data_IF_524343422166
#
_entry.id   IF_524343422166
#
_cell.length_a   1.000
_cell.length_b   1.000
_cell.length_c   1.000
_cell.angle_alpha   90.00
_cell.angle_beta   90.00
_cell.angle_gamma   90.00
#
_symmetry.space_group_name_H-M   'P 1'
#
loop_
_entity.id
_entity.type
_entity.pdbx_description
1 polymer ?
#
# COMPACT_ATOMS: atom_id res chain seq x y z
N UNK A 1 3.78 11.53 -6.67
CA UNK A 1 3.77 10.87 -4.90
C UNK A 1 4.24 11.41 -4.00
N UNK A 2 5.39 12.46 -4.06
CA UNK A 2 5.99 13.00 -3.35
C UNK A 2 5.51 14.30 -2.74
N UNK A 3 4.92 14.88 -3.47
CA UNK A 3 3.70 15.93 -3.60
C UNK A 3 2.71 16.00 -2.51
N UNK A 4 2.31 14.28 -2.60
CA UNK A 4 0.90 14.25 -1.93
C UNK A 4 1.30 13.47 -0.19
N UNK A 5 2.62 13.05 -0.24
CA UNK A 5 2.87 12.18 0.90
C UNK A 5 3.59 13.05 1.64
N UNK A 6 2.89 12.83 3.09
CA UNK A 6 3.70 14.19 4.80
C UNK A 6 4.61 13.54 5.14
N UNK A 7 5.14 13.44 5.85
CA UNK A 7 6.03 12.60 7.25
C UNK A 7 4.77 11.95 8.02
N UNK A 8 5.11 10.96 8.45
CA UNK A 8 3.88 10.29 9.32
C UNK A 8 2.93 9.66 9.24
N UNK A 9 2.29 10.14 7.55
CA UNK A 9 1.62 9.37 6.76
C UNK A 9 1.59 7.57 6.60
N UNK A 10 0.95 6.88 6.25
CA UNK A 10 1.18 5.20 6.08
C UNK A 10 0.34 5.30 4.46
N UNK A 11 1.52 4.47 4.20
CA UNK A 11 0.77 4.01 2.30
C UNK A 11 0.65 2.21 3.18
N UNK A 12 -0.75 1.88 2.79
CA UNK A 12 -1.10 0.64 2.46
C UNK A 12 -1.55 0.24 0.93
N UNK A 13 -0.34 -0.50 0.61
CA UNK A 13 -0.26 -0.95 -0.61
C UNK A 13 -0.07 -3.08 -0.62
N UNK A 14 -0.29 -3.41 -1.99
CA UNK A 14 -0.32 -4.80 -2.00
C UNK A 14 0.76 -5.43 -2.26
N UNK A 15 1.00 -6.70 -2.38
CA UNK A 15 2.72 -7.57 -2.42
C UNK A 15 3.71 -6.99 -3.92
N UNK A 16 2.82 -6.19 -4.11
CA UNK A 16 3.44 -5.81 -5.94
C UNK A 16 4.62 -4.50 -5.61
N UNK A 17 4.16 -3.90 -4.94
CA UNK A 17 4.77 -2.85 -4.30
C UNK A 17 5.59 -2.98 -3.16
N UNK A 18 5.41 -4.64 -2.83
CA UNK A 18 6.61 -4.53 -1.11
C UNK A 18 7.99 -4.99 -2.11
N UNK A 19 8.75 -3.80 -2.37
CA UNK A 19 10.00 -3.74 -2.94
C UNK A 19 10.65 -2.94 -2.31
N UNK A 20 12.44 -3.33 -2.06
CA UNK A 20 13.09 -2.75 -0.96
C UNK A 20 13.20 -1.08 -1.47
N UNK A 21 13.09 -0.56 -2.82
CA UNK A 21 13.60 0.79 -3.46
C UNK A 21 12.20 1.60 -3.17
N UNK A 22 10.65 0.95 -3.22
CA UNK A 22 9.48 1.86 -2.99
C UNK A 22 9.23 2.15 -1.48
N UNK A 23 9.86 1.08 -0.52
CA UNK A 23 9.87 0.98 0.95
C UNK A 23 10.82 2.41 1.06
N UNK A 24 12.03 2.20 0.80
CA UNK A 24 13.57 2.81 0.67
C UNK A 24 13.34 4.30 0.54
N UNK A 25 12.10 4.85 -0.26
CA UNK A 25 11.65 6.29 -0.60
C UNK A 25 10.46 6.42 0.14
N UNK A 26 9.97 5.58 0.60
CA UNK A 26 8.78 5.98 1.60
C UNK A 26 9.66 6.80 2.81
N UNK A 27 10.18 5.51 3.36
CA UNK A 27 11.12 5.77 4.30
C UNK A 27 11.74 7.17 4.25
N UNK A 28 12.23 7.47 3.00
CA UNK A 28 13.25 8.62 3.32
C UNK A 28 12.27 10.07 3.15
N UNK A 29 11.27 10.46 2.86
CA UNK A 29 10.07 10.95 3.41
C UNK A 29 9.68 10.82 4.42
N UNK A 30 9.70 9.99 5.21
CA UNK A 30 9.39 9.74 6.58
C UNK A 30 7.65 9.05 6.35
N UNK A 31 7.74 8.53 5.36
CA UNK A 31 6.09 7.73 5.64
C UNK A 31 6.40 6.39 5.86
N UNK A 32 5.49 5.69 6.61
CA UNK A 32 5.57 4.29 6.83
C UNK A 32 4.16 3.35 6.13
N UNK A 33 4.89 1.73 5.72
CA UNK A 33 4.31 1.20 4.89
C UNK A 33 3.61 -0.06 5.44
N UNK A 34 2.28 -0.52 4.83
CA UNK A 34 1.78 -1.39 5.76
C UNK A 34 1.34 -2.15 4.15
N UNK A 35 2.03 -3.23 3.94
CA UNK A 35 1.96 -4.42 2.64
C UNK A 35 1.31 -5.83 3.22
N UNK A 36 0.87 -6.56 1.78
CA UNK A 36 1.49 -8.04 1.97
C UNK A 36 2.90 -8.37 1.65
N UNK A 37 3.17 -9.00 2.29
CA UNK A 37 4.98 -9.52 1.78
C UNK A 37 4.33 -10.26 0.98
N UNK A 38 6.05 -9.63 -0.32
CA UNK A 38 5.53 -10.23 -1.39
C UNK A 38 6.04 -12.26 -1.46
N UNK A 39 5.64 -13.03 -1.91
CA UNK A 39 5.59 -14.44 -2.09
C UNK A 39 7.12 -14.64 -2.31
N UNK A 40 7.85 -14.04 -2.78
CA UNK A 40 9.56 -14.15 -2.94
C UNK A 40 10.34 -13.83 -2.18
N UNK A 41 10.10 -13.30 -0.63
CA UNK A 41 10.77 -13.18 0.41
C UNK A 41 10.06 -14.10 1.38
N UNK A 42 11.44 -14.49 2.21
CA UNK A 42 11.31 -15.24 3.36
C UNK A 42 10.64 -14.75 4.24
N UNK A 43 9.49 -15.08 4.90
CA UNK A 43 8.74 -15.03 5.94
C UNK A 43 10.07 -15.14 7.03
N UNK A 44 10.62 -15.86 7.48
CA UNK A 44 11.45 -15.95 8.08
C UNK A 44 13.15 -16.57 8.16
N UNK A 45 13.43 -15.50 8.08
CA UNK A 45 15.26 -15.24 7.56
C UNK A 45 15.95 -15.72 9.05
N UNK A 46 16.77 -16.52 8.58
CA UNK A 46 17.99 -16.76 9.77
C UNK A 46 17.81 -15.69 10.34
N UNK A 47 17.95 -14.38 10.58
CA UNK A 47 18.04 -13.48 11.27
C UNK A 47 17.46 -12.96 11.97
N UNK A 48 15.87 -13.31 11.42
CA UNK A 48 14.60 -12.52 12.15
C UNK A 48 15.04 -12.81 13.68
N UNK A 49 14.58 -11.50 14.29
CA UNK A 49 14.09 -11.59 15.52
C UNK A 49 12.82 -11.32 16.07
N UNK A 50 12.50 -12.85 16.72
CA UNK A 50 11.26 -13.11 17.04
C UNK A 50 10.52 -12.14 18.44
N UNK A 51 9.25 -11.67 17.75
CA UNK A 51 8.75 -10.88 19.34
C UNK A 51 8.11 -11.15 19.55
N UNK A 52 6.75 -12.30 18.87
CA UNK A 52 5.85 -12.95 19.46
C UNK A 52 5.52 -14.01 18.63
N UNK A 53 4.38 -15.15 18.65
CA UNK A 53 4.22 -16.61 18.02
C UNK A 53 3.63 -15.75 16.37
N UNK A 54 3.14 -14.55 16.36
CA UNK A 54 2.78 -14.20 14.83
C UNK A 54 3.59 -12.98 14.56
N UNK A 55 4.64 -12.37 14.97
CA UNK A 55 5.27 -11.77 15.00
C UNK A 55 6.94 -11.18 15.53
N UNK A 56 7.78 -10.76 14.13
CA UNK A 56 9.35 -10.71 14.29
C UNK A 56 9.51 -9.22 13.31
N UNK A 57 11.07 -8.83 13.50
CA UNK A 57 11.80 -8.06 13.00
C UNK A 57 12.54 -9.27 11.97
N UNK A 58 12.72 -8.18 10.96
CA UNK A 58 13.63 -8.43 9.73
C UNK A 58 14.37 -7.96 9.17
N UNK A 59 15.55 -8.12 8.66
CA UNK A 59 16.31 -6.63 7.55
C UNK A 59 16.49 -7.28 6.37
N UNK A 60 15.43 -6.45 5.82
CA UNK A 60 15.49 -6.56 4.60
C UNK A 60 16.68 -5.81 3.60
N UNK A 61 18.13 -6.80 2.88
CA UNK A 61 19.21 -5.81 2.11
C UNK A 61 18.73 -5.34 0.87
N UNK A 62 19.30 -4.52 0.82
CA UNK A 62 19.37 -3.43 -0.60
C UNK A 62 20.09 -4.31 -1.90
N UNK A 63 18.95 -4.68 -2.69
CA UNK A 63 18.98 -5.15 -3.69
C UNK A 63 20.42 -4.57 -4.60
N UNK A 64 20.56 -4.92 -5.60
CA UNK A 64 21.85 -4.46 -6.72
C UNK A 64 21.21 -2.99 -7.02
N UNK A 65 21.90 -2.22 -7.83
CA UNK A 65 21.71 -0.42 -7.97
C UNK A 65 21.00 -0.60 -9.41
N UNK A 66 19.75 -0.49 -8.94
CA UNK A 66 18.72 0.06 -10.47
C UNK A 66 19.50 0.90 -11.78
N UNK A 67 19.02 0.30 -12.58
CA UNK A 67 19.50 1.18 -13.78
C UNK A 67 18.96 2.82 -13.74
N UNK A 68 18.21 3.09 -13.12
CA UNK A 68 17.92 4.71 -12.82
C UNK A 68 18.24 5.61 -12.33
N UNK A 69 18.85 4.48 -11.29
CA UNK A 69 19.46 5.33 -9.54
C UNK A 69 21.07 5.74 -10.09
N UNK A 70 21.71 6.45 -9.98
CA UNK A 70 23.17 7.19 -9.73
C UNK A 70 23.71 6.45 -9.04
N UNK A 71 25.35 6.35 -8.87
CA UNK A 71 26.27 5.81 -7.79
C UNK A 71 25.88 6.54 -7.00
N UNK A 72 25.36 7.96 -6.53
CA UNK A 72 25.85 8.58 -5.12
C UNK A 72 24.72 8.69 -4.43
N UNK A 73 23.39 8.22 -5.89
CA UNK A 73 22.25 8.16 -4.55
C UNK A 73 22.42 6.99 -3.99
N UNK A 74 22.94 5.36 -4.32
CA UNK A 74 22.47 4.47 -4.65
C UNK A 74 22.89 4.00 -3.15
N UNK A 75 25.06 4.88 -3.21
CA UNK A 75 25.45 4.83 -1.85
C UNK A 75 25.10 5.71 -0.28
N UNK A 76 24.03 6.43 -0.83
CA UNK A 76 23.03 6.92 0.15
C UNK A 76 22.24 6.18 0.85
N UNK A 77 21.88 5.32 0.11
CA UNK A 77 20.17 4.65 0.37
C UNK A 77 21.19 3.48 1.20
N UNK A 78 20.17 3.21 2.91
CA UNK A 78 20.78 2.47 3.50
C UNK A 78 21.23 0.76 3.09
N UNK A 79 21.67 0.61 3.70
CA UNK A 79 22.12 -1.18 3.47
C UNK A 79 21.26 -2.45 3.38
N UNK A 80 20.36 -2.43 4.36
CA UNK A 80 19.63 -2.47 4.92
C UNK A 80 18.46 -1.94 5.63
N UNK A 81 16.99 -2.16 5.22
CA UNK A 81 15.90 -1.84 6.39
C UNK A 81 15.28 -2.70 7.06
N UNK A 82 14.97 -2.50 8.09
CA UNK A 82 14.01 -2.98 9.30
C UNK A 82 12.42 -2.91 8.91
N UNK A 83 12.33 -4.29 9.22
CA UNK A 83 10.70 -4.45 9.16
C UNK A 83 10.03 -4.84 10.06
N UNK A 84 8.75 -5.09 10.19
CA UNK A 84 8.34 -5.85 10.89
C UNK A 84 7.40 -6.88 10.27
N UNK A 85 7.48 -8.27 10.05
CA UNK A 85 6.25 -8.82 9.90
C UNK A 85 5.28 -9.38 10.80
N UNK A 86 4.09 -9.45 10.00
CA UNK A 86 2.63 -9.69 11.77
C UNK A 86 2.21 -11.02 10.46
N UNK A 87 1.66 -11.70 11.22
CA UNK A 87 0.78 -13.06 10.43
C UNK A 87 -0.50 -12.54 11.02
N UNK A 88 -1.00 -12.48 9.71
CA UNK A 88 -2.78 -12.09 10.68
C UNK A 88 -3.44 -12.51 10.09
N UNK A 89 -4.54 -13.12 10.45
CA UNK A 89 -5.81 -13.82 9.66
C UNK A 89 -7.08 -12.91 10.03
N UNK A 90 -7.48 -12.71 8.42
CA UNK A 90 -8.61 -12.11 7.77
C UNK A 90 -10.66 -13.30 8.07
N UNK A 91 -11.13 -12.81 8.84
CA UNK A 91 -12.28 -13.75 9.02
C UNK A 91 -13.12 -12.90 7.97
N UNK A 92 -13.22 -12.93 6.83
CA UNK A 92 -14.06 -12.48 6.05
C UNK A 92 -15.67 -13.61 5.58
N UNK A 93 -16.93 -12.81 6.22
CA UNK A 93 -18.06 -13.75 6.38
C UNK A 93 -17.94 -13.96 4.71
N UNK A 94 -18.62 -15.88 4.91
CA UNK A 94 -18.81 -16.69 3.64
C UNK A 94 -17.63 -17.10 2.75
N UNK A 95 -16.11 -16.65 3.29
CA UNK A 95 -15.16 -17.32 2.79
C UNK A 95 -14.18 -17.97 3.92
N UNK A 96 -13.13 -18.72 3.22
CA UNK A 96 -12.43 -19.14 4.40
C UNK A 96 -11.38 -18.64 4.69
N UNK A 97 -11.24 -18.37 6.01
CA UNK A 97 -10.04 -17.35 6.72
C UNK A 97 -8.97 -17.32 5.83
N UNK A 98 -8.58 -16.67 5.07
CA UNK A 98 -6.96 -16.78 4.59
C UNK A 98 -5.83 -15.79 5.47
N UNK A 99 -4.63 -17.00 6.27
CA UNK A 99 -3.57 -16.18 6.46
C UNK A 99 -2.65 -15.43 5.68
N UNK A 100 -2.18 -14.38 5.85
CA UNK A 100 -1.24 -13.94 5.23
C UNK A 100 -0.10 -13.03 6.24
N UNK A 101 0.66 -12.85 5.92
CA UNK A 101 1.77 -11.97 6.23
C UNK A 101 1.81 -10.43 5.90
N UNK A 102 1.87 -9.53 7.17
CA UNK A 102 1.91 -7.92 6.57
C UNK A 102 3.38 -7.66 6.81
N UNK A 103 4.17 -6.80 5.98
CA UNK A 103 5.08 -6.20 6.40
C UNK A 103 4.94 -4.60 6.66
N UNK A 104 5.80 -4.20 7.47
CA UNK A 104 5.39 -3.08 7.38
C UNK A 104 6.75 -2.01 8.06
N UNK A 105 6.87 -0.84 8.03
CA UNK A 105 7.91 0.03 9.37
C UNK A 105 7.72 0.56 10.04
N UNK A 106 6.70 0.15 11.08
CA UNK A 106 5.88 0.29 11.75
C UNK A 106 6.47 -0.62 12.78
N UNK A 107 7.46 -0.43 13.63
CA UNK A 107 8.12 -1.15 14.51
C UNK A 107 7.53 -1.48 15.93
N UNK A 108 6.80 -0.47 16.53
CA UNK A 108 5.90 -0.46 17.62
C UNK A 108 4.86 -1.67 17.86
N UNK A 109 4.72 -2.55 18.33
CA UNK A 109 4.00 -3.32 18.88
C UNK A 109 2.87 -2.93 19.33
N UNK A 110 3.31 -2.23 20.38
CA UNK A 110 2.18 -2.09 21.39
C UNK A 110 0.85 -0.52 20.70
N UNK A 111 1.87 0.32 20.13
CA UNK A 111 1.32 1.51 19.01
C UNK A 111 0.32 0.69 18.11
N UNK A 112 0.98 -0.24 17.51
CA UNK A 112 0.50 -0.85 16.60
C UNK A 112 0.45 -1.88 16.21
N UNK A 113 -0.74 -2.94 17.02
CA UNK A 113 -1.07 -3.81 17.19
C UNK A 113 -0.80 -5.01 16.08
N UNK A 114 -0.72 -6.27 15.82
CA UNK A 114 -1.06 -7.01 14.40
C UNK A 114 -2.42 -7.46 13.87
N UNK A 115 -3.21 -7.43 14.90
CA UNK A 115 -4.82 -7.20 14.74
C UNK A 115 -5.15 -5.84 13.43
N UNK A 116 -4.65 -4.96 14.20
CA UNK A 116 -4.56 -3.24 13.25
C UNK A 116 -3.99 -3.36 12.25
N UNK A 117 -3.36 -3.84 11.86
CA UNK A 117 -2.26 -3.97 10.91
C UNK A 117 -2.93 -4.55 10.07
N UNK A 118 -3.63 -5.76 10.31
CA UNK A 118 -4.86 -6.86 9.60
C UNK A 118 -5.57 -6.00 9.15
N UNK A 119 -6.41 -5.33 9.73
CA UNK A 119 -8.02 -4.35 10.01
C UNK A 119 -7.06 -3.06 8.56
N UNK A 120 -5.96 -2.36 8.90
CA UNK A 120 -5.71 -1.68 7.73
C UNK A 120 -5.52 -2.00 6.31
N UNK A 121 -4.93 -3.59 6.45
CA UNK A 121 -4.61 -3.84 5.30
C UNK A 121 -5.56 -4.28 4.26
N UNK A 122 -7.02 -5.15 5.25
CA UNK A 122 -8.03 -4.97 4.61
C UNK A 122 -8.89 -3.68 4.25
N UNK A 123 -8.70 -2.71 4.72
CA UNK A 123 -9.69 -1.37 4.20
C UNK A 123 -8.85 -1.15 2.89
N UNK A 124 -7.63 -2.07 2.41
CA UNK A 124 -6.97 -1.85 0.53
C UNK A 124 -8.40 -2.30 -0.29
N UNK A 125 -9.23 -3.50 0.23
CA UNK A 125 -9.96 -3.77 -0.75
C UNK A 125 -11.12 -2.98 -0.80
N UNK A 126 -11.36 -1.86 -0.09
CA UNK A 126 -12.72 -1.31 -0.31
C UNK A 126 -12.24 0.15 -1.75
N UNK A 127 -10.85 0.03 -2.08
CA UNK A 127 -10.51 0.54 -2.88
C UNK A 127 -10.82 0.09 -4.19
N UNK A 128 -10.54 -1.49 -4.09
CA UNK A 128 -10.95 -1.85 -5.61
C UNK A 128 -12.37 -1.89 -6.48
N UNK A 129 -13.47 -1.51 -5.24
CA UNK A 129 -14.90 -1.71 -6.30
C UNK A 129 -14.84 -0.45 -6.77
N UNK A 130 -13.92 0.95 -6.08
CA UNK A 130 -14.10 2.34 -6.51
C UNK A 130 -13.57 2.80 -7.89
N UNK A 131 -12.05 1.10 -7.91
CA UNK A 131 -11.70 1.51 -9.14
C UNK A 131 -12.33 1.08 -9.93
N UNK A 132 -12.48 -0.31 -9.32
CA UNK A 132 -13.89 -0.71 -10.44
C UNK A 132 -14.61 -0.16 -11.49
N UNK A 133 -15.22 0.81 -10.44
CA UNK A 133 -16.30 1.49 -10.93
C UNK A 133 -16.22 3.36 -11.80
N UNK A 134 -14.50 3.22 -11.30
CA UNK A 134 -14.00 4.64 -12.20
C UNK A 134 -13.48 3.75 -13.88
N UNK A 135 -13.27 2.94 -14.06
CA UNK A 135 -13.04 1.92 -14.70
C UNK A 135 -13.55 1.38 -15.68
N UNK A 136 -14.76 0.82 -15.20
CA UNK A 136 -15.53 0.25 -16.03
C UNK A 136 -16.99 1.33 -16.20
N UNK A 137 -17.67 1.76 -15.34
CA UNK A 137 -18.68 2.35 -15.10
C UNK A 137 -18.33 4.02 -15.95
N UNK A 138 -17.44 4.44 -15.80
CA UNK A 138 -17.01 5.92 -16.37
C UNK A 138 -16.59 5.71 -17.68
N UNK A 139 -16.02 4.76 -18.13
CA UNK A 139 -15.78 3.91 -19.11
C UNK A 139 -14.06 4.49 -19.42
N UNK A 140 -13.24 4.83 -18.03
CA UNK A 140 -12.21 4.90 -17.98
C UNK A 140 -10.91 4.29 -18.31
N UNK A 141 -11.27 3.07 -18.58
CA UNK A 141 -10.58 1.75 -18.92
C UNK A 141 -10.14 1.94 -20.40
N UNK A 142 -10.70 2.62 -21.19
CA UNK A 142 -10.63 3.10 -23.09
C UNK A 142 -10.58 4.50 -22.57
N UNK A 143 -9.12 4.81 -22.38
CA UNK A 143 -9.26 6.64 -23.17
C UNK A 143 -9.20 6.93 -24.39
N UNK A 144 -9.95 7.93 -24.84
CA UNK A 144 -9.96 8.60 -26.08
C UNK A 144 -8.94 9.00 -26.96
N UNK A 145 -8.56 9.99 -25.21
CA UNK A 145 -7.75 11.16 -25.88
C UNK A 145 -6.66 10.84 -26.80
N UNK A 146 -6.19 11.68 -27.83
CA UNK A 146 -5.08 11.36 -28.45
C UNK A 146 -3.77 12.42 -28.50
N UNK A 147 -3.90 13.08 -27.54
CA UNK A 147 -2.99 14.40 -27.13
C UNK A 147 -2.77 14.16 -25.30
N UNK A 148 -1.48 13.95 -24.82
CA UNK A 148 -1.49 13.67 -23.12
C UNK A 148 -2.45 14.98 -22.79
N UNK A 149 -2.60 16.15 -23.01
CA UNK A 149 -3.42 17.29 -23.07
C UNK A 149 -4.97 16.50 -22.56
N UNK A 150 -5.58 15.91 -23.46
CA UNK A 150 -7.14 15.31 -23.82
C UNK A 150 -6.89 13.92 -22.91
N UNK A 151 -6.17 13.45 -22.24
CA UNK A 151 -5.92 11.92 -22.18
C UNK A 151 -5.73 12.59 -20.12
N UNK A 152 -5.09 13.51 -19.87
CA UNK A 152 -5.19 14.23 -18.98
C UNK A 152 -6.92 14.78 -18.08
N UNK A 153 -7.10 15.63 -19.37
CA UNK A 153 -8.66 16.28 -19.09
C UNK A 153 -9.49 15.21 -18.70
N UNK A 154 -9.70 13.76 -19.95
CA UNK A 154 -10.29 12.77 -19.86
C UNK A 154 -10.49 11.93 -18.70
N UNK A 155 -9.65 11.86 -17.82
CA UNK A 155 -8.96 11.33 -16.50
C UNK A 155 -9.60 12.08 -15.46
N UNK A 156 -9.47 13.44 -15.31
CA UNK A 156 -9.84 14.29 -14.53
C UNK A 156 -11.34 14.96 -14.66
N UNK A 157 -11.94 14.75 -16.07
CA UNK A 157 -13.13 14.47 -15.71
C UNK A 157 -13.98 13.35 -15.05
N UNK A 158 -13.43 11.89 -15.24
CA UNK A 158 -13.84 11.19 -15.14
C UNK A 158 -13.88 10.92 -13.32
N UNK A 159 -12.60 11.44 -12.61
CA UNK A 159 -12.47 11.40 -11.53
C UNK A 159 -13.26 12.43 -10.70
N UNK A 160 -13.59 13.70 -11.58
CA UNK A 160 -14.53 14.39 -10.70
C UNK A 160 -15.79 14.02 -10.89
N UNK A 161 -16.09 13.70 -11.70
CA UNK A 161 -17.68 13.16 -12.09
C UNK A 161 -17.83 11.59 -11.06
N UNK A 162 -17.01 10.63 -10.89
CA UNK A 162 -16.84 10.16 -9.71
C UNK A 162 -17.22 10.46 -8.23
N UNK A 163 -16.67 11.51 -7.99
CA UNK A 163 -16.27 12.33 -6.51
C UNK A 163 -17.88 12.93 -6.34
N UNK A 164 -18.59 13.19 -7.30
CA UNK A 164 -19.83 14.31 -7.42
C UNK A 164 -20.87 13.20 -7.29
N UNK A 165 -20.58 12.44 -8.12
CA UNK A 165 -22.15 10.85 -8.04
C UNK A 165 -21.77 10.27 -6.33
N UNK A 166 -20.33 10.01 -5.76
CA UNK A 166 -20.32 9.89 -4.08
C UNK A 166 -20.74 10.48 -3.31
N UNK A 167 -20.05 12.16 -3.80
CA UNK A 167 -20.90 12.87 -2.80
C UNK A 167 -22.51 12.68 -2.76
N UNK A 168 -23.35 12.53 -3.81
CA UNK A 168 -24.55 12.28 -4.07
C UNK A 168 -25.14 11.53 -2.81
N UNK A 169 -24.11 10.32 -3.66
CA UNK A 169 -24.68 8.94 -2.71
C UNK A 169 -24.75 8.83 -0.96
N UNK A 170 -23.52 9.77 -0.72
CA UNK A 170 -23.28 10.08 1.01
C UNK A 170 -24.96 10.83 1.61
N UNK A 171 -24.75 12.08 0.61
CA UNK A 171 -26.10 13.58 0.86
C UNK A 171 -26.99 12.63 1.14
N UNK A 172 -27.65 11.43 -0.12
CA UNK A 172 -28.82 10.51 -0.25
C UNK A 172 -28.95 9.77 0.87
N UNK A 173 -27.78 8.84 1.20
CA UNK A 173 -27.83 8.53 2.65
C UNK A 173 -27.82 9.20 4.09
N UNK A 174 -27.27 10.25 4.13
CA UNK A 174 -28.07 10.73 5.60
C UNK A 174 -28.88 11.75 5.27
N UNK A 175 -29.64 11.69 4.06
CA UNK A 175 -31.32 12.28 4.20
C UNK A 175 -32.24 11.12 4.86
N UNK A 176 -32.00 9.40 4.23
CA UNK A 176 -32.78 8.76 4.27
C UNK A 176 -32.94 8.07 5.82
N UNK A 177 -32.07 8.31 6.96
CA UNK A 177 -31.59 7.81 8.27
C UNK A 177 -32.05 9.02 9.10
#
# INVERSE_FOLDING_TARGET
LSSTLRAGDIVVADSYHCTYWFIAFCNKLGVHVVMKNHHKRDDNPIDAKKISETERTVKWPRGPRPKWMSKKEYRRTPEFIEMRLSDVSVDTPGSRSEGFTVATTLLDVEEHPGAWLGSMYEGRWIVEPDIGSIKCTLGLEHLRGQSPESLHRELWTGALTYNLVRLKMLQSGYAAG
#
